data_IF_369932263855
#
_entry.id   IF_369932263855
#
_cell.length_a   1.000
_cell.length_b   1.000
_cell.length_c   1.000
_cell.angle_alpha   90.00
_cell.angle_beta   90.00
_cell.angle_gamma   90.00
#
_symmetry.space_group_name_H-M   'P 1'
#
loop_
_entity.id
_entity.type
_entity.pdbx_description
1 polymer ?
#
# COMPACT_ATOMS: atom_id res chain seq x y z
N UNK A 1 2.86 19.80 7.12
CA UNK A 1 1.72 19.56 7.62
C UNK A 1 1.52 18.53 6.26
N UNK A 2 0.69 17.47 6.84
CA UNK A 2 0.05 16.41 5.80
C UNK A 2 -1.03 16.76 5.49
N UNK A 3 -1.54 17.38 4.34
CA UNK A 3 -2.54 17.78 3.67
C UNK A 3 -3.49 16.57 4.26
N UNK A 4 -5.03 17.54 5.35
CA UNK A 4 -6.50 16.54 5.67
C UNK A 4 -7.00 16.36 4.41
N UNK A 5 -6.89 15.02 3.71
CA UNK A 5 -8.07 14.47 2.96
C UNK A 5 -9.03 13.77 3.58
N UNK A 6 -10.36 14.41 4.07
CA UNK A 6 -11.67 13.83 4.90
C UNK A 6 -11.74 12.82 3.48
N UNK A 7 -11.90 11.30 4.31
CA UNK A 7 -12.31 10.26 3.25
C UNK A 7 -13.70 10.85 2.65
N UNK A 8 -13.96 10.43 1.56
CA UNK A 8 -13.24 9.29 0.49
C UNK A 8 -12.71 9.97 -0.90
N UNK A 9 -11.22 9.63 -0.52
CA UNK A 9 -10.29 9.38 -1.56
C UNK A 9 -11.00 8.35 -2.69
N UNK A 10 -11.22 9.14 -3.93
CA UNK A 10 -11.97 8.34 -4.38
C UNK A 10 -11.31 6.95 -4.57
N UNK A 11 -12.19 5.88 -4.08
CA UNK A 11 -12.68 4.77 -3.89
C UNK A 11 -11.46 3.83 -4.98
N UNK A 12 -11.94 4.49 -6.36
CA UNK A 12 -10.80 4.13 -7.44
C UNK A 12 -9.31 4.14 -7.07
N UNK A 13 -8.53 5.25 -7.03
CA UNK A 13 -7.51 5.70 -6.40
C UNK A 13 -6.88 4.81 -5.38
N UNK A 14 -8.21 4.86 -4.45
CA UNK A 14 -7.20 3.72 -3.11
C UNK A 14 -7.10 2.32 -3.00
N UNK A 15 -8.20 2.07 -4.21
CA UNK A 15 -8.58 0.05 -4.88
C UNK A 15 -6.53 0.14 -5.66
N UNK A 16 -6.67 0.80 -6.91
CA UNK A 16 -5.30 1.21 -7.52
C UNK A 16 -4.22 1.00 -6.77
N UNK A 17 -4.04 2.02 -5.81
CA UNK A 17 -3.23 2.08 -4.99
C UNK A 17 -2.86 0.55 -4.03
N UNK A 18 -4.03 0.28 -3.59
CA UNK A 18 -3.84 -1.36 -3.21
C UNK A 18 -2.97 -2.03 -3.94
N UNK A 19 -4.05 -2.51 -5.20
CA UNK A 19 -3.27 -3.29 -6.53
C UNK A 19 -1.74 -2.69 -6.98
N UNK A 20 -1.78 -1.94 -7.09
CA UNK A 20 0.29 -1.54 -7.13
C UNK A 20 1.28 -1.97 -6.29
N UNK A 21 0.40 -1.53 -4.74
CA UNK A 21 1.16 -2.12 -3.18
C UNK A 21 1.57 -3.82 -3.47
N UNK A 22 0.70 -4.64 -4.19
CA UNK A 22 0.36 -6.02 -3.74
C UNK A 22 1.53 -6.34 -5.25
N UNK A 23 1.08 -5.63 -6.86
CA UNK A 23 1.95 -6.35 -7.35
C UNK A 23 3.33 -5.66 -7.53
N UNK A 24 3.94 -4.46 -6.89
CA UNK A 24 5.01 -4.35 -6.85
C UNK A 24 6.03 -5.40 -5.17
N UNK A 25 5.47 -5.88 -4.59
CA UNK A 25 5.66 -7.05 -3.44
C UNK A 25 6.22 -8.10 -3.73
N UNK A 26 5.58 -8.59 -5.47
CA UNK A 26 5.66 -9.81 -5.76
C UNK A 26 6.98 -9.63 -6.46
N UNK A 27 7.97 -11.23 -6.07
CA UNK A 27 9.17 -11.18 -6.71
C UNK A 27 9.93 -10.93 -8.15
N UNK A 28 8.20 -11.45 -9.25
CA UNK A 28 8.60 -11.85 -10.49
C UNK A 28 7.79 -9.86 -11.28
N UNK A 29 8.04 -9.15 -9.95
CA UNK A 29 7.50 -7.41 -10.72
C UNK A 29 8.50 -7.48 -12.13
N UNK A 30 7.97 -6.75 -12.99
CA UNK A 30 8.55 -6.65 -14.32
C UNK A 30 8.90 -4.99 -14.34
N UNK A 31 9.91 -4.78 -15.08
CA UNK A 31 10.61 -3.19 -15.50
C UNK A 31 9.32 -2.58 -15.82
N UNK A 32 8.42 -3.55 -17.05
CA UNK A 32 7.28 -2.65 -17.39
C UNK A 32 5.85 -2.40 -16.39
N UNK A 33 5.84 -3.33 -15.36
CA UNK A 33 5.16 -3.09 -14.38
C UNK A 33 5.31 -1.71 -13.50
N UNK A 34 6.77 -1.55 -12.89
CA UNK A 34 7.48 -0.77 -12.63
C UNK A 34 7.25 0.77 -13.46
N UNK A 35 7.95 0.60 -14.48
CA UNK A 35 7.39 1.84 -15.52
C UNK A 35 5.86 2.12 -15.80
N UNK A 36 4.85 1.00 -15.21
CA UNK A 36 3.89 1.68 -15.62
C UNK A 36 3.02 2.40 -14.32
N UNK A 37 3.52 1.86 -13.18
CA UNK A 37 3.54 2.32 -12.07
C UNK A 37 3.63 3.65 -11.88
N UNK A 38 5.35 4.16 -12.10
CA UNK A 38 5.62 5.05 -12.70
C UNK A 38 4.84 6.70 -13.41
N UNK A 39 4.02 6.17 -14.35
CA UNK A 39 3.47 6.70 -15.30
C UNK A 39 2.08 6.76 -14.47
N UNK A 40 1.48 5.87 -13.71
CA UNK A 40 0.67 5.98 -13.12
C UNK A 40 0.48 6.99 -11.70
N UNK A 41 1.39 7.08 -10.94
CA UNK A 41 2.17 8.08 -9.65
C UNK A 41 2.06 9.36 -10.69
N UNK A 42 2.70 9.91 -11.75
CA UNK A 42 2.77 10.88 -12.22
C UNK A 42 1.60 11.30 -12.65
N UNK A 43 0.69 10.71 -13.06
CA UNK A 43 -0.91 10.89 -13.93
C UNK A 43 -1.54 12.12 -12.86
N UNK A 44 -1.23 12.09 -11.65
CA UNK A 44 -2.35 12.28 -10.75
C UNK A 44 -1.35 12.55 -9.46
N UNK A 45 -1.51 13.95 -8.39
CA UNK A 45 -0.34 13.80 -7.34
C UNK A 45 -1.26 13.35 -6.28
N UNK A 46 -2.36 12.98 -6.57
CA UNK A 46 -3.24 12.14 -5.60
C UNK A 46 -2.43 10.61 -5.59
N UNK A 47 -2.38 9.88 -6.85
CA UNK A 47 -1.82 8.44 -6.79
C UNK A 47 -0.72 8.52 -5.65
N UNK A 48 0.31 9.58 -5.60
CA UNK A 48 1.70 9.46 -5.07
C UNK A 48 0.96 9.41 -3.43
N UNK A 49 0.05 9.91 -2.91
CA UNK A 49 -0.30 10.60 -1.95
C UNK A 49 -1.25 9.14 -1.38
N UNK A 50 -1.78 8.23 -2.04
CA UNK A 50 -2.84 7.37 -2.01
C UNK A 50 -1.93 6.11 -1.60
N UNK A 51 -0.79 5.95 -2.50
CA UNK A 51 -0.16 4.85 -2.75
C UNK A 51 0.64 4.85 -0.87
N UNK A 52 1.23 5.95 -0.97
CA UNK A 52 2.12 6.29 0.11
C UNK A 52 1.46 6.21 1.44
N UNK A 53 -0.34 6.14 1.70
CA UNK A 53 -1.06 5.69 2.75
C UNK A 53 -1.40 4.09 2.99
N UNK A 54 -1.93 3.41 1.71
CA UNK A 54 -1.44 2.35 1.39
C UNK A 54 -0.24 1.56 2.11
N UNK A 55 1.06 1.91 1.61
CA UNK A 55 2.33 1.62 2.30
C UNK A 55 2.31 1.72 3.52
N UNK A 56 1.88 2.86 4.08
CA UNK A 56 2.00 3.07 5.85
C UNK A 56 1.03 2.17 6.09
N UNK A 57 -0.08 1.81 5.76
CA UNK A 57 -0.68 0.81 6.46
C UNK A 57 -0.04 -0.64 6.32
N UNK A 58 0.22 -1.05 5.26
CA UNK A 58 0.90 -2.42 5.37
C UNK A 58 2.05 -2.54 5.82
N UNK A 59 2.95 -1.78 6.25
CA UNK A 59 3.84 -1.59 7.32
C UNK A 59 3.96 -2.14 8.96
N UNK A 60 3.03 -1.07 8.71
CA UNK A 60 2.42 -1.28 10.58
C UNK A 60 1.44 -2.69 10.48
N UNK A 61 0.85 -2.91 9.48
CA UNK A 61 0.49 -4.79 9.59
C UNK A 61 1.64 -5.65 9.88
N UNK A 62 2.97 -5.50 9.13
CA UNK A 62 3.93 -6.44 9.13
C UNK A 62 4.82 -6.22 10.49
N UNK A 63 4.87 -4.78 10.93
CA UNK A 63 5.26 -4.69 12.30
C UNK A 63 4.21 -5.46 13.63
N UNK A 64 3.03 -5.70 13.32
CA UNK A 64 2.95 -6.42 14.16
C UNK A 64 3.45 -7.46 15.09
N UNK A 65 2.98 -8.14 16.36
CA UNK A 65 3.75 -8.54 16.92
C UNK A 65 3.18 -10.26 16.60
N UNK A 66 3.68 -11.49 16.45
CA UNK A 66 2.88 -12.66 16.08
C UNK A 66 2.25 -13.00 17.37
N UNK A 67 0.82 -13.47 17.21
CA UNK A 67 0.71 -13.73 18.72
C UNK A 67 1.02 -15.06 19.29
N UNK A 68 1.15 -14.53 20.35
CA UNK A 68 1.42 -15.76 21.33
C UNK A 68 0.98 -17.31 21.24
N UNK A 69 1.57 -18.17 20.70
CA UNK A 69 1.02 -19.31 20.70
C UNK A 69 0.17 -19.60 22.08
N UNK A 70 -0.85 -20.24 22.79
CA UNK A 70 -1.50 -20.20 23.97
C UNK A 70 -0.26 -21.93 24.17
N UNK A 71 0.78 -21.23 25.81
CA UNK A 71 1.02 -21.96 26.23
C UNK A 71 0.33 -22.96 27.06
N UNK A 72 0.34 -23.94 26.24
CA UNK A 72 -0.52 -25.26 26.84
C UNK A 72 0.36 -25.66 28.17
N UNK A 73 -0.67 -25.33 29.91
CA UNK A 73 -0.43 -25.75 31.17
C UNK A 73 -0.53 -27.78 31.03
N UNK A 74 0.47 -27.89 30.98
CA UNK A 74 0.30 -29.73 31.10
C UNK A 74 0.11 -29.78 32.92
#
# INVERSE_FOLDING_TARGET
>A
MKPYFPYPLCDEILSQAAEWCLRLQETACTAAQREAFALWVQADPRHAFEYARVLETWELSNALPKPALPVKLD
#
